data_IF_990000435332
#
_entry.id   IF_990000435332
#
_cell.length_a   1.000
_cell.length_b   1.000
_cell.length_c   1.000
_cell.angle_alpha   90.00
_cell.angle_beta   90.00
_cell.angle_gamma   90.00
#
_symmetry.space_group_name_H-M   'P 1'
#
loop_
_entity.id
_entity.type
_entity.pdbx_description
1 polymer ?
#
# COMPACT_ATOMS: atom_id res chain seq x y z
N UNK A 1 15.40 -19.63 18.08
CA UNK A 1 16.68 -20.39 17.41
C UNK A 1 17.01 -19.19 16.72
N UNK A 2 18.44 -19.43 17.51
CA UNK A 2 19.27 -18.14 16.51
C UNK A 2 19.53 -18.88 15.14
N UNK A 3 19.34 -17.82 14.20
CA UNK A 3 19.44 -18.46 12.60
C UNK A 3 20.77 -18.32 12.39
N UNK A 4 21.47 -19.95 11.95
CA UNK A 4 22.52 -19.75 11.68
C UNK A 4 22.87 -19.32 10.64
N UNK A 5 24.61 -17.98 10.84
CA UNK A 5 25.25 -17.46 10.38
C UNK A 5 25.07 -17.45 8.82
N UNK A 6 24.79 -18.74 8.11
CA UNK A 6 24.68 -18.89 6.62
C UNK A 6 22.68 -18.80 6.28
N UNK A 7 22.08 -18.96 6.97
CA UNK A 7 20.94 -18.36 6.38
C UNK A 7 20.38 -17.08 6.45
N UNK A 8 21.42 -15.59 7.09
CA UNK A 8 20.91 -14.75 7.06
C UNK A 8 20.79 -13.89 5.80
N UNK A 9 21.57 -14.10 4.67
CA UNK A 9 21.83 -13.23 3.64
C UNK A 9 20.89 -13.90 2.45
N UNK A 10 20.29 -15.39 2.76
CA UNK A 10 19.10 -15.69 1.61
C UNK A 10 17.72 -15.03 2.20
N UNK A 11 17.70 -15.18 3.59
CA UNK A 11 16.12 -14.47 4.42
C UNK A 11 16.34 -13.00 3.86
N UNK A 12 17.45 -12.21 4.18
CA UNK A 12 17.69 -10.83 4.32
C UNK A 12 17.29 -10.43 2.47
N UNK A 13 17.89 -11.22 1.68
CA UNK A 13 17.31 -11.30 0.08
C UNK A 13 15.84 -11.43 0.37
N UNK A 14 15.30 -12.29 0.16
CA UNK A 14 13.93 -12.96 0.26
C UNK A 14 13.01 -12.20 0.62
N UNK A 15 13.36 -11.14 2.38
CA UNK A 15 12.56 -9.99 2.62
C UNK A 15 12.43 -8.65 1.75
N UNK A 16 14.10 -8.17 0.70
CA UNK A 16 13.96 -7.17 0.36
C UNK A 16 13.25 -7.54 -1.44
N UNK A 17 13.33 -8.62 -1.81
CA UNK A 17 12.67 -9.18 -3.04
C UNK A 17 11.11 -9.01 -2.91
N UNK A 18 10.39 -9.63 -1.67
CA UNK A 18 9.10 -9.35 -0.83
C UNK A 18 8.83 -8.12 -1.20
N UNK A 19 9.53 -7.54 -0.48
CA UNK A 19 9.04 -5.58 -0.04
C UNK A 19 9.06 -5.26 -1.47
N UNK A 20 10.15 -5.36 -2.00
CA UNK A 20 9.82 -4.31 -3.72
C UNK A 20 8.84 -5.28 -4.55
N UNK A 21 8.76 -6.28 -4.21
CA UNK A 21 7.48 -7.16 -5.10
C UNK A 21 6.37 -6.36 -4.89
N UNK A 22 6.02 -5.90 -3.33
CA UNK A 22 4.71 -5.37 -2.91
C UNK A 22 4.70 -4.06 -3.42
N UNK A 23 5.74 -3.56 -3.23
CA UNK A 23 6.03 -2.02 -3.57
C UNK A 23 5.02 -1.10 -4.96
N UNK A 24 6.38 -2.88 -5.59
CA UNK A 24 5.78 -2.47 -7.47
C UNK A 24 4.53 -3.00 -7.85
N UNK A 25 3.65 -3.54 -6.53
CA UNK A 25 2.54 -4.03 -6.76
C UNK A 25 2.46 -5.10 -7.58
N UNK A 26 3.38 -6.07 -7.82
CA UNK A 26 3.71 -7.46 -8.77
C UNK A 26 3.16 -8.66 -7.85
N UNK A 27 3.42 -8.56 -6.74
CA UNK A 27 2.69 -9.52 -5.35
C UNK A 27 3.84 -10.79 -5.78
N UNK A 28 5.07 -11.14 -6.44
CA UNK A 28 5.59 -12.05 -6.05
C UNK A 28 6.26 -12.33 -4.49
N UNK A 29 5.89 -13.68 -3.78
CA UNK A 29 7.09 -13.80 -2.30
C UNK A 29 7.59 -14.59 -2.64
N UNK A 30 8.90 -14.81 -2.03
CA UNK A 30 10.12 -15.31 -1.92
C UNK A 30 9.39 -16.54 -1.09
N UNK A 31 10.03 -17.98 -1.28
CA UNK A 31 10.31 -18.86 -0.75
C UNK A 31 10.74 -18.44 0.99
N UNK A 32 11.63 -17.52 0.77
CA UNK A 32 12.20 -17.62 2.26
C UNK A 32 11.67 -16.25 2.82
N UNK A 33 10.49 -16.07 2.62
CA UNK A 33 9.82 -14.82 3.23
C UNK A 33 9.67 -15.06 4.99
N UNK A 34 9.08 -16.33 5.09
CA UNK A 34 8.72 -16.67 5.90
C UNK A 34 9.42 -16.86 7.28
N UNK A 35 11.06 -17.32 6.73
CA UNK A 35 12.43 -17.56 7.78
C UNK A 35 12.23 -16.09 7.74
N UNK A 36 12.80 -15.24 7.42
CA UNK A 36 12.71 -13.61 7.02
C UNK A 36 11.83 -12.79 8.48
N UNK A 37 10.21 -12.84 7.92
CA UNK A 37 9.61 -12.49 9.00
C UNK A 37 9.73 -12.83 10.49
N UNK A 38 9.84 -14.19 10.64
CA UNK A 38 10.16 -14.70 12.00
C UNK A 38 11.14 -14.09 12.34
N UNK A 39 12.48 -14.19 11.72
CA UNK A 39 13.34 -12.94 12.41
C UNK A 39 13.64 -11.65 12.69
N UNK A 40 12.66 -11.06 11.87
CA UNK A 40 12.34 -9.73 12.04
C UNK A 40 11.75 -9.26 13.09
N UNK A 41 11.36 -9.84 14.15
CA UNK A 41 10.55 -10.07 15.17
C UNK A 41 9.34 -8.99 14.85
N UNK A 42 8.95 -8.71 14.02
CA UNK A 42 7.82 -8.52 13.51
C UNK A 42 6.42 -8.97 13.74
N UNK A 43 5.06 -8.51 14.81
CA UNK A 43 4.61 -9.52 14.82
C UNK A 43 3.05 -9.52 13.63
N UNK A 44 3.27 -8.74 13.17
CA UNK A 44 2.34 -8.68 11.91
C UNK A 44 3.41 -8.51 10.43
N UNK A 45 4.00 -9.00 9.86
CA UNK A 45 4.36 -8.60 8.90
C UNK A 45 3.56 -7.65 7.32
N UNK A 46 2.70 -8.89 7.61
CA UNK A 46 1.58 -8.96 6.56
C UNK A 46 1.36 -7.50 6.18
N UNK A 47 1.18 -6.75 7.17
CA UNK A 47 0.75 -5.32 7.51
C UNK A 47 1.79 -4.46 6.56
N UNK A 48 2.97 -4.91 6.82
CA UNK A 48 4.18 -4.25 6.02
C UNK A 48 4.05 -3.81 4.98
N UNK A 49 3.70 -5.36 4.42
CA UNK A 49 3.68 -5.64 2.78
C UNK A 49 2.38 -4.97 2.38
N UNK A 50 1.18 -4.70 3.14
CA UNK A 50 0.20 -3.92 2.96
C UNK A 50 -0.19 -2.22 2.23
N UNK A 51 0.47 -1.96 3.64
CA UNK A 51 1.22 -0.57 3.53
C UNK A 51 2.01 -0.08 2.20
N UNK A 52 3.00 -1.04 2.11
CA UNK A 52 4.06 -1.04 0.73
C UNK A 52 3.17 -1.16 -0.67
N UNK A 53 2.13 -2.11 -0.45
CA UNK A 53 1.34 -2.08 -1.77
C UNK A 53 0.54 -0.60 -1.85
N UNK A 54 -0.24 -0.07 -0.91
CA UNK A 54 -0.92 0.98 -0.79
C UNK A 54 0.16 2.33 -1.28
N UNK A 55 1.19 2.02 -1.10
CA UNK A 55 2.13 3.18 -1.06
C UNK A 55 2.10 2.97 -2.88
N UNK A 56 2.32 1.71 -3.30
CA UNK A 56 2.76 1.38 -4.64
C UNK A 56 3.71 2.20 -5.59
N UNK A 57 4.01 2.00 -6.73
CA UNK A 57 4.66 1.79 -7.55
C UNK A 57 5.01 3.46 -7.89
N UNK A 58 6.08 3.63 -9.06
CA UNK A 58 5.93 4.70 -9.73
C UNK A 58 5.18 5.45 -10.80
N UNK A 59 4.95 6.68 -10.71
CA UNK A 59 3.66 7.29 -11.63
C UNK A 59 3.74 6.46 -13.11
N UNK A 60 4.76 6.29 -14.04
CA UNK A 60 4.90 6.16 -15.21
C UNK A 60 5.14 4.52 -15.67
N UNK A 61 4.08 3.92 -14.14
CA UNK A 61 4.18 2.31 -14.22
C UNK A 61 2.54 1.81 -14.27
N UNK A 62 2.53 0.21 -14.44
CA UNK A 62 1.68 -0.39 -14.06
C UNK A 62 1.27 -0.67 -12.99
N UNK A 63 1.71 -0.04 -11.54
CA UNK A 63 1.44 -0.25 -10.66
C UNK A 63 0.34 0.15 -9.81
N UNK A 64 -0.47 0.05 -9.37
CA UNK A 64 -1.63 -0.21 -8.54
C UNK A 64 -1.24 1.33 -7.41
N UNK A 65 -2.42 0.84 -6.59
CA UNK A 65 -2.36 2.18 -5.53
C UNK A 65 -1.91 3.80 -5.38
N UNK A 66 -1.40 4.58 -4.56
CA UNK A 66 -1.54 5.83 -4.61
C UNK A 66 -0.16 6.23 -5.47
N UNK A 67 0.33 5.54 -5.39
CA UNK A 67 1.75 5.80 -6.66
C UNK A 67 2.81 6.56 -5.57
N UNK A 68 4.17 6.33 -5.57
CA UNK A 68 4.93 6.83 -5.24
C UNK A 68 5.25 8.58 -4.90
N UNK A 69 5.19 8.94 -6.43
CA UNK A 69 5.58 10.56 -6.44
C UNK A 69 4.42 11.27 -5.81
N UNK A 70 3.23 10.76 -5.77
CA UNK A 70 1.55 11.59 -4.46
C UNK A 70 2.32 11.31 -3.34
N UNK A 71 2.54 10.25 -2.62
CA UNK A 71 3.10 10.07 -1.58
C UNK A 71 4.43 11.45 -1.38
N UNK A 72 5.73 11.20 -2.08
CA UNK A 72 6.41 12.05 -1.87
C UNK A 72 5.91 13.66 -1.86
N UNK A 73 4.58 14.21 -2.86
CA UNK A 73 4.17 15.39 -2.67
C UNK A 73 3.34 15.53 -1.41
N UNK A 74 2.80 14.75 -1.33
CA UNK A 74 1.58 14.97 0.34
C UNK A 74 2.98 15.22 1.30
N UNK A 75 4.13 13.96 1.76
CA UNK A 75 5.23 14.44 3.14
C UNK A 75 5.33 15.86 2.27
N UNK A 76 6.08 16.29 1.60
CA UNK A 76 6.37 17.62 1.43
C UNK A 76 5.54 18.77 1.79
N UNK A 77 4.39 18.15 1.24
CA UNK A 77 3.38 19.70 1.98
C UNK A 77 3.31 19.37 3.16
N UNK A 78 3.03 18.26 4.19
CA UNK A 78 3.30 18.31 5.47
C UNK A 78 4.09 18.88 6.33
N UNK A 79 5.74 18.59 5.84
CA UNK A 79 6.79 19.10 6.18
C UNK A 79 6.50 20.56 6.08
N UNK A 80 6.34 21.17 4.86
CA UNK A 80 6.04 22.65 4.88
C UNK A 80 4.81 23.73 6.00
N UNK A 81 3.31 22.74 6.11
CA UNK A 81 2.76 23.13 6.73
C UNK A 81 3.40 23.25 7.95
N UNK A 82 4.21 22.06 8.22
CA UNK A 82 4.60 21.97 9.89
C UNK A 82 5.57 23.81 9.87
N UNK A 83 6.57 23.92 9.05
CA UNK A 83 7.29 24.39 9.23
C UNK A 83 6.78 25.99 9.14
N UNK A 84 5.35 26.19 8.62
CA UNK A 84 4.83 27.35 8.82
C UNK A 84 4.37 27.68 9.82
N UNK A 85 3.68 26.90 10.56
CA UNK A 85 3.33 26.55 12.39
C UNK A 85 4.80 26.86 13.20
N UNK A 86 5.75 26.28 13.02
CA UNK A 86 6.83 26.57 13.88
C UNK A 86 7.75 28.00 13.49
N UNK A 87 7.81 28.30 12.06
CA UNK A 87 8.24 29.59 11.48
C UNK A 87 7.67 30.64 11.02
N UNK A 88 6.38 31.13 11.41
CA UNK A 88 5.33 31.99 10.21
C UNK A 88 5.69 32.70 10.01
N UNK A 89 7.16 33.71 9.90
CA UNK A 89 7.77 34.34 9.46
C UNK A 89 8.90 33.93 8.06
N UNK A 90 8.94 32.66 7.74
CA UNK A 90 9.77 32.00 6.73
C UNK A 90 9.74 32.29 5.17
N UNK A 91 10.27 32.85 4.70
CA UNK A 91 10.24 33.62 3.12
C UNK A 91 10.37 32.01 2.51
N UNK A 92 9.78 31.16 2.56
CA UNK A 92 9.82 30.21 1.31
C UNK A 92 11.18 30.32 0.31
N UNK A 93 11.64 29.50 0.31
CA UNK A 93 12.93 29.63 -1.29
C UNK A 93 12.39 28.95 -2.45
N UNK A 94 11.57 30.32 -3.11
CA UNK A 94 10.97 29.18 -4.79
C UNK A 94 10.16 30.67 -5.43
N UNK A 95 10.84 31.05 -6.70
CA UNK A 95 9.66 32.10 -7.18
C UNK A 95 8.39 31.81 -7.27
N UNK A 96 7.48 32.53 -7.76
CA UNK A 96 6.21 32.79 -7.95
C UNK A 96 5.21 31.48 -8.50
N UNK A 97 6.07 31.08 -9.91
CA UNK A 97 5.64 30.57 -10.34
C UNK A 97 5.73 28.66 -10.12
N UNK A 98 6.86 28.42 -9.43
CA UNK A 98 7.58 27.54 -8.31
C UNK A 98 6.18 26.80 -7.46
N UNK A 99 5.96 28.01 -6.69
CA UNK A 99 4.81 27.96 -5.72
C UNK A 99 3.42 27.08 -6.12
N UNK A 100 2.99 27.63 -7.44
CA UNK A 100 1.69 27.69 -8.07
C UNK A 100 1.86 25.85 -8.26
N UNK A 101 2.76 25.65 -9.01
CA UNK A 101 2.68 24.43 -10.13
C UNK A 101 2.86 23.32 -8.66
N UNK A 102 3.55 23.63 -7.41
CA UNK A 102 3.80 22.92 -6.53
C UNK A 102 2.85 23.07 -5.74
N UNK A 103 1.70 23.75 -5.41
CA UNK A 103 0.56 23.70 -4.55
C UNK A 103 -0.10 23.26 -5.78
N UNK A 104 -0.64 23.04 -6.83
CA UNK A 104 -1.32 22.25 -7.60
C UNK A 104 -1.66 21.03 -7.57
N UNK A 105 -0.18 20.85 -7.50
CA UNK A 105 0.57 18.94 -7.71
C UNK A 105 0.15 18.68 -6.19
N UNK A 106 -0.10 19.39 -5.02
CA UNK A 106 -0.14 18.76 -3.84
C UNK A 106 -1.40 18.76 -3.47
N UNK A 107 -2.41 19.25 -4.09
CA UNK A 107 -3.90 19.61 -3.83
C UNK A 107 -4.77 18.08 -5.14
N UNK A 108 -3.88 17.86 -6.18
CA UNK A 108 -3.71 16.67 -7.36
C UNK A 108 -3.67 15.46 -6.43
N UNK A 109 -2.79 15.53 -5.89
CA UNK A 109 -2.74 14.64 -4.67
C UNK A 109 -2.96 14.22 -3.42
N UNK A 110 -3.70 15.42 -3.37
CA UNK A 110 -4.82 15.04 -1.75
C UNK A 110 -6.18 14.38 -2.39
N UNK A 111 -6.14 14.82 -3.72
CA UNK A 111 -7.70 14.28 -4.37
C UNK A 111 -7.86 13.28 -4.28
N UNK A 112 -6.36 12.80 -4.87
CA UNK A 112 -6.04 11.48 -5.39
C UNK A 112 -6.05 10.56 -4.32
N UNK A 113 -5.42 10.59 -3.48
CA UNK A 113 -5.33 9.90 -1.98
C UNK A 113 -6.87 9.97 -1.41
N UNK A 114 -7.38 10.88 -1.21
CA UNK A 114 -8.94 10.72 -0.46
C UNK A 114 -10.33 9.89 -1.39
N UNK A 115 -9.68 10.30 -2.99
CA UNK A 115 -10.51 8.88 -3.94
C UNK A 115 -9.78 7.58 -3.48
N UNK A 116 -8.58 7.41 -3.50
CA UNK A 116 -8.49 6.01 -3.00
C UNK A 116 -9.14 5.53 -1.67
N UNK A 117 -8.26 6.38 -0.32
CA UNK A 117 -9.21 5.72 0.72
C UNK A 117 -10.97 5.64 0.47
N UNK A 118 -11.80 6.45 -0.22
CA UNK A 118 -13.05 6.44 -0.75
C UNK A 118 -13.36 5.09 -0.52
N UNK A 119 -12.82 4.97 -2.25
CA UNK A 119 -12.78 3.65 -3.08
C UNK A 119 -12.76 2.46 -1.81
N UNK A 120 -11.56 2.04 -1.10
CA UNK A 120 -10.99 1.55 -0.29
C UNK A 120 -11.97 1.27 0.61
N UNK A 121 -13.03 2.15 1.39
CA UNK A 121 -13.67 2.11 2.29
C UNK A 121 -15.65 2.04 1.98
N UNK A 122 -15.44 2.15 0.53
CA UNK A 122 -16.48 1.86 -0.85
C UNK A 122 -16.99 0.17 -0.48
N UNK A 123 -15.46 -0.30 -1.18
CA UNK A 123 -14.97 -1.75 -1.03
C UNK A 123 -15.44 -2.86 -0.21
N UNK A 124 -14.99 -2.47 0.96
CA UNK A 124 -14.54 -2.85 2.25
C UNK A 124 -16.29 -2.89 2.66
N UNK A 125 -17.23 -2.15 2.71
CA UNK A 125 -18.32 -1.78 3.17
C UNK A 125 -18.94 -2.99 2.32
N UNK A 126 -18.84 -2.73 1.02
CA UNK A 126 -19.52 -3.65 -0.11
C UNK A 126 -19.38 -5.40 0.03
N UNK A 127 -17.94 -5.88 0.80
CA UNK A 127 -17.71 -6.89 0.97
C UNK A 127 -18.30 -7.40 2.24
N UNK A 128 -18.22 -6.56 3.36
CA UNK A 128 -19.24 -6.83 4.76
C UNK A 128 -20.41 -7.13 4.65
N UNK A 129 -20.89 -6.10 3.58
CA UNK A 129 -22.67 -6.33 3.52
C UNK A 129 -22.97 -7.71 2.63
N UNK A 130 -21.77 -8.40 2.24
CA UNK A 130 -21.58 -9.68 1.61
C UNK A 130 -21.65 -10.42 2.63
N UNK A 131 -21.46 -10.45 3.90
CA UNK A 131 -21.14 -11.72 5.13
C UNK A 131 -19.26 -11.68 5.20
N UNK A 132 -18.35 -11.04 4.53
CA UNK A 132 -17.33 -10.87 4.73
C UNK A 132 -16.46 -10.21 6.33
N UNK A 133 -16.04 -10.66 6.94
CA UNK A 133 -15.79 -10.02 8.25
C UNK A 133 -14.94 -8.93 7.75
N UNK A 134 -15.01 -8.19 8.56
CA UNK A 134 -14.12 -6.56 8.29
C UNK A 134 -12.56 -6.70 7.89
N UNK A 135 -11.82 -7.44 8.66
CA UNK A 135 -10.23 -7.52 8.48
C UNK A 135 -10.13 -8.54 6.97
N UNK A 136 -10.52 -9.28 6.29
CA UNK A 136 -10.65 -10.18 5.56
C UNK A 136 -11.10 -8.86 4.31
N UNK A 137 -12.24 -8.16 4.42
CA UNK A 137 -12.57 -7.18 3.75
C UNK A 137 -12.08 -6.50 3.21
N UNK A 138 -11.85 -5.83 4.27
CA UNK A 138 -10.46 -4.52 4.53
C UNK A 138 -9.16 -4.99 3.41
N UNK A 139 -8.84 -6.24 3.89
CA UNK A 139 -7.41 -6.80 3.13
C UNK A 139 -7.77 -7.44 1.68
N UNK A 140 -8.46 -7.73 1.19
CA UNK A 140 -9.00 -8.54 -0.28
C UNK A 140 -9.51 -6.76 -0.90
N UNK A 141 -10.45 -5.30 -0.26
CA UNK A 141 -10.76 -4.30 -1.08
C UNK A 141 -8.98 -3.47 -1.18
N UNK A 142 -8.20 -3.46 -0.59
CA UNK A 142 -6.68 -3.11 -0.78
C UNK A 142 -5.72 -3.95 -1.98
N UNK A 143 -6.05 -5.18 -1.41
CA UNK A 143 -5.66 -6.13 -2.65
C UNK A 143 -6.15 -5.56 -4.04
N UNK A 144 -7.42 -5.94 -4.12
CA UNK A 144 -8.31 -5.52 -5.26
C UNK A 144 -7.64 -4.01 -6.03
N UNK A 145 -7.56 -3.10 -5.68
CA UNK A 145 -7.29 -1.76 -5.76
C UNK A 145 -6.53 -1.65 -6.11
N UNK A 146 -5.32 -2.34 -5.65
CA UNK A 146 -3.95 -2.06 -5.70
C UNK A 146 -3.25 -3.26 -6.95
N UNK A 147 -4.23 -4.16 -7.49
CA UNK A 147 -4.09 -5.42 -8.09
C UNK A 147 -2.73 -6.25 -7.57
N UNK A 148 -2.46 -6.12 -6.23
CA UNK A 148 -1.72 -7.07 -5.65
C UNK A 148 -2.63 -8.51 -4.91
N UNK A 149 -3.27 -9.20 -5.76
CA UNK A 149 -3.79 -10.61 -5.73
C UNK A 149 -2.94 -11.10 -4.39
N UNK A 150 -1.42 -11.86 -4.45
CA UNK A 150 -1.41 -12.19 -3.49
C UNK A 150 -1.22 -11.90 -1.94
N UNK A 151 -1.83 -10.35 -2.06
CA UNK A 151 -1.78 -9.68 -0.78
C UNK A 151 -2.45 -10.66 0.58
N UNK A 152 -3.63 -11.13 -0.27
CA UNK A 152 -5.05 -11.72 0.05
C UNK A 152 -4.18 -12.79 1.21
N UNK A 153 -2.96 -13.25 0.62
CA UNK A 153 -2.66 -14.47 1.47
C UNK A 153 -1.51 -14.42 2.55
N UNK A 154 -0.81 -13.22 2.23
CA UNK A 154 0.39 -12.66 3.39
C UNK A 154 -0.14 -11.33 4.37
N UNK A 155 -1.47 -10.74 3.59
CA UNK A 155 -1.78 -9.61 4.67
C UNK A 155 -2.62 -9.86 5.65
N UNK A 156 -3.33 -10.44 5.63
CA UNK A 156 -4.39 -10.67 6.59
C UNK A 156 -3.87 -11.72 8.04
N UNK A 157 -4.57 -12.06 9.17
CA UNK A 157 -4.10 -12.81 10.23
C UNK A 157 -3.76 -14.14 9.39
N UNK A 158 -4.98 -14.75 9.33
CA UNK A 158 -5.17 -15.96 8.08
C UNK A 158 -5.15 -15.81 6.43
N UNK A 159 -4.62 -16.81 5.80
CA UNK A 159 -4.65 -16.64 4.55
C UNK A 159 -6.06 -17.01 4.29
N UNK A 160 -6.23 -15.69 3.06
CA UNK A 160 -7.77 -15.42 2.43
C UNK A 160 -7.50 -16.71 1.31
N UNK A 161 -8.78 -17.85 0.94
CA UNK A 161 -8.33 -18.23 -0.89
C UNK A 161 -9.38 -17.77 -1.26
N UNK A 162 -9.05 -16.90 -2.21
CA UNK A 162 -10.18 -16.69 -3.31
C UNK A 162 -10.93 -17.71 -3.53
N UNK A 163 -10.72 -19.16 -3.69
CA UNK A 163 -11.81 -20.02 -4.12
C UNK A 163 -12.71 -20.66 -2.98
N UNK A 164 -12.70 -19.97 -1.74
CA UNK A 164 -13.59 -20.16 -0.71
C UNK A 164 -14.49 -18.87 -0.82
N UNK A 165 -14.87 -17.83 -1.53
CA UNK A 165 -15.31 -16.65 -1.61
C UNK A 165 -16.53 -17.11 -2.25
N UNK A 166 -17.77 -16.39 -1.96
CA UNK A 166 -18.53 -16.60 -2.91
C UNK A 166 -18.46 -15.84 -4.41
N UNK A 167 -19.33 -15.92 -5.21
CA UNK A 167 -19.62 -15.83 -6.72
C UNK A 167 -19.60 -14.08 -7.05
N UNK A 168 -20.46 -13.57 -6.10
CA UNK A 168 -20.96 -11.97 -5.58
C UNK A 168 -19.80 -11.21 -4.74
N UNK A 169 -18.93 -11.80 -4.28
CA UNK A 169 -17.52 -11.26 -3.57
C UNK A 169 -16.51 -11.37 -5.17
N UNK A 170 -16.54 -12.02 -5.53
CA UNK A 170 -16.08 -11.91 -6.71
C UNK A 170 -15.88 -11.06 -7.66
N UNK A 171 -17.39 -11.08 -8.16
CA UNK A 171 -17.78 -10.17 -9.28
C UNK A 171 -16.79 -8.72 -8.71
N UNK A 172 -17.98 -8.09 -7.30
CA UNK A 172 -17.51 -7.38 -6.98
C UNK A 172 -15.92 -6.48 -6.84
N UNK A 173 -14.89 -7.94 -6.09
CA UNK A 173 -13.72 -7.31 -6.48
C UNK A 173 -12.89 -7.56 -7.87
N UNK A 174 -13.80 -7.87 -8.86
CA UNK A 174 -13.35 -8.33 -10.02
C UNK A 174 -13.30 -6.38 -10.47
N UNK A 175 -14.81 -5.78 -10.38
CA UNK A 175 -15.06 -4.67 -10.37
C UNK A 175 -14.31 -3.30 -9.76
N UNK A 176 -13.46 -3.92 -8.31
CA UNK A 176 -12.55 -2.87 -8.07
C UNK A 176 -10.80 -2.98 -8.64
N UNK A 177 -11.27 -4.01 -9.14
CA UNK A 177 -9.76 -4.12 -9.38
C UNK A 177 -9.89 -3.45 -11.28
N UNK A 178 -10.94 -2.75 -12.10
CA UNK A 178 -10.81 -2.04 -13.24
C UNK A 178 -10.55 -0.51 -12.68
N UNK A 179 -10.71 -0.72 -11.36
CA UNK A 179 -10.88 0.82 -10.86
C UNK A 179 -9.69 1.15 -10.34
N UNK A 180 -8.95 -0.05 -9.58
CA UNK A 180 -7.61 0.46 -9.08
C UNK A 180 -6.42 0.27 -10.19
#
# INVERSE_FOLDING_TARGET
TPVENGQALPSFWGVLFTATSFLTTTGYISTEWHNGAAWSGVGTPGMVLLALAIIGGGTATTAGGVKLLRVYALLRHGERELERIIHPNSIGRGGTGARRLRREGAQLAWVFFMLFAVSVAVTTALLTLLDVAFEPALVLAIAALTTTGPLAEVGAAQPISYAALSDTVKAVLGLAMIVG
#
